data_IF_870837953786
#
_entry.id   IF_870837953786
#
_cell.length_a   1.000
_cell.length_b   1.000
_cell.length_c   1.000
_cell.angle_alpha   90.00
_cell.angle_beta   90.00
_cell.angle_gamma   90.00
#
_symmetry.space_group_name_H-M   'P 1'
#
loop_
_entity.id
_entity.type
_entity.pdbx_description
1 polymer ?
#
# COMPACT_ATOMS: atom_id res chain seq x y z
N UNK A 1 -0.25 -12.93 3.98
CA UNK A 1 -0.14 -13.53 2.36
C UNK A 1 -1.73 -14.58 2.67
N UNK A 2 -1.52 -15.61 3.13
CA UNK A 2 -2.48 -16.81 2.90
C UNK A 2 -3.83 -16.27 3.17
N UNK A 3 -4.10 -15.67 4.44
CA UNK A 3 -5.34 -14.99 4.51
C UNK A 3 -6.10 -13.89 3.25
N UNK A 4 -5.58 -13.23 3.04
CA UNK A 4 -6.05 -12.54 1.63
C UNK A 4 -6.15 -13.30 0.69
N UNK A 5 -5.27 -14.13 0.09
CA UNK A 5 -5.52 -15.48 -0.47
C UNK A 5 -6.90 -16.03 -0.56
N UNK A 6 -7.32 -16.75 1.00
CA UNK A 6 -8.34 -17.45 0.96
C UNK A 6 -9.65 -16.48 1.15
N UNK A 7 -9.30 -15.18 1.74
CA UNK A 7 -10.48 -14.24 1.71
C UNK A 7 -10.84 -13.97 0.24
N UNK A 8 -10.39 -13.50 -0.75
CA UNK A 8 -10.71 -13.23 -2.17
C UNK A 8 -12.14 -14.02 -2.37
N UNK A 9 -12.00 -15.63 -2.34
CA UNK A 9 -13.49 -15.83 -3.30
C UNK A 9 -14.33 -15.78 -2.65
N UNK A 10 -14.77 -16.10 -1.00
CA UNK A 10 -15.67 -16.16 -0.18
C UNK A 10 -16.28 -14.49 -0.49
N UNK A 11 -15.21 -13.56 -0.15
CA UNK A 11 -15.58 -12.07 -0.21
C UNK A 11 -16.20 -11.52 -1.89
N UNK A 12 -15.29 -11.99 -2.94
CA UNK A 12 -16.36 -11.96 -4.01
C UNK A 12 -17.27 -12.59 -4.37
N UNK A 13 -17.91 -13.78 -3.47
CA UNK A 13 -19.05 -14.30 -3.81
C UNK A 13 -20.47 -13.18 -2.67
N UNK A 14 -19.63 -12.98 -1.56
CA UNK A 14 -20.85 -12.43 -0.75
C UNK A 14 -20.71 -10.53 -1.28
N UNK A 15 -20.02 -10.08 -1.70
CA UNK A 15 -19.96 -8.98 -2.71
C UNK A 15 -20.55 -9.16 -4.08
N UNK A 16 -21.27 -10.26 -4.70
CA UNK A 16 -21.52 -10.22 -5.74
C UNK A 16 -22.74 -11.21 -5.63
N UNK A 17 -23.68 -11.23 -4.62
CA UNK A 17 -24.26 -12.51 -3.75
C UNK A 17 -25.64 -12.18 -5.04
N UNK A 18 -25.59 -10.81 -5.02
CA UNK A 18 -27.06 -10.40 -5.56
C UNK A 18 -26.76 -10.47 -7.87
N UNK A 19 -25.25 -10.49 -7.80
CA UNK A 19 -25.00 -10.15 -9.35
C UNK A 19 -24.26 -11.72 -9.58
N UNK A 20 -24.74 -13.04 -9.24
CA UNK A 20 -24.19 -14.06 -9.39
C UNK A 20 -23.33 -14.64 -10.80
N UNK A 21 -23.90 -14.08 -12.05
CA UNK A 21 -23.56 -14.12 -13.26
C UNK A 21 -22.53 -13.66 -13.73
N UNK A 22 -22.42 -12.16 -13.17
CA UNK A 22 -21.22 -11.96 -13.07
C UNK A 22 -19.93 -12.45 -12.66
N UNK A 23 -19.61 -13.47 -12.17
CA UNK A 23 -19.07 -14.20 -11.41
C UNK A 23 -17.83 -15.19 -12.73
N UNK A 24 -16.49 -14.91 -12.80
CA UNK A 24 -15.40 -15.78 -13.55
C UNK A 24 -15.38 -16.71 -12.90
N UNK A 25 -16.01 -18.30 -13.62
CA UNK A 25 -14.98 -19.68 -12.87
C UNK A 25 -13.46 -19.66 -12.65
N UNK A 26 -13.12 -19.84 -11.61
CA UNK A 26 -12.09 -20.05 -11.80
C UNK A 26 -10.92 -21.15 -12.53
N UNK A 27 -11.52 -21.78 -13.34
CA UNK A 27 -11.30 -22.62 -14.43
C UNK A 27 -11.25 -21.88 -15.83
N UNK A 28 -11.80 -20.61 -16.04
CA UNK A 28 -12.11 -19.88 -17.26
C UNK A 28 -10.82 -18.67 -17.14
N UNK A 29 -10.51 -18.43 -15.75
CA UNK A 29 -9.58 -17.69 -15.64
C UNK A 29 -8.04 -17.41 -16.47
N UNK A 30 -7.27 -18.56 -16.86
CA UNK A 30 -6.41 -18.22 -17.77
C UNK A 30 -6.77 -17.94 -19.23
N UNK A 31 -8.14 -18.54 -19.22
CA UNK A 31 -8.58 -17.83 -20.94
C UNK A 31 -9.03 -15.95 -20.91
N UNK A 32 -9.74 -15.94 -19.83
CA UNK A 32 -10.12 -14.70 -19.34
C UNK A 32 -8.30 -13.68 -19.36
N UNK A 33 -7.47 -14.08 -19.02
CA UNK A 33 -6.20 -13.52 -18.80
C UNK A 33 -5.94 -13.33 -20.38
N UNK A 34 -5.50 -14.13 -21.13
CA UNK A 34 -5.38 -14.04 -22.48
C UNK A 34 -6.33 -13.24 -23.44
N UNK A 35 -7.78 -13.34 -23.47
CA UNK A 35 -8.81 -12.98 -24.05
C UNK A 35 -8.59 -11.26 -23.79
N UNK A 36 -8.92 -10.68 -22.70
CA UNK A 36 -8.55 -9.40 -21.96
C UNK A 36 -6.71 -8.51 -21.91
N UNK A 37 -6.33 -9.36 -22.13
CA UNK A 37 -4.83 -8.85 -21.83
C UNK A 37 -4.42 -8.63 -20.62
N UNK A 38 -4.91 -9.19 -19.26
CA UNK A 38 -4.08 -9.20 -18.02
C UNK A 38 -2.94 -9.45 -18.11
N UNK A 39 -2.39 -10.08 -18.81
CA UNK A 39 -0.79 -9.91 -18.87
C UNK A 39 -0.02 -8.89 -19.01
N UNK A 40 -0.54 -7.99 -19.54
CA UNK A 40 -0.08 -6.54 -19.52
C UNK A 40 -0.11 -6.06 -17.69
N UNK A 41 -1.00 -6.55 -16.89
CA UNK A 41 -1.47 -6.44 -15.19
C UNK A 41 -0.46 -6.86 -14.77
N UNK A 42 -0.26 -7.81 -15.10
CA UNK A 42 1.12 -9.05 -14.68
C UNK A 42 1.95 -9.20 -15.07
N UNK A 43 3.16 -8.24 -15.90
CA UNK A 43 4.21 -7.49 -16.63
C UNK A 43 4.30 -6.48 -15.78
N UNK A 44 3.17 -5.54 -15.41
CA UNK A 44 3.05 -4.20 -14.60
C UNK A 44 3.64 -4.71 -13.06
N UNK A 45 3.00 -5.22 -12.35
CA UNK A 45 3.26 -5.88 -11.11
C UNK A 45 4.32 -6.46 -11.16
N UNK A 46 5.26 -7.44 -12.22
CA UNK A 46 6.48 -7.99 -12.14
C UNK A 46 7.79 -6.37 -12.07
N UNK A 47 7.22 -5.81 -13.73
CA UNK A 47 8.28 -4.76 -13.38
C UNK A 47 8.45 -3.83 -12.25
N UNK A 48 6.90 -3.49 -11.40
CA UNK A 48 7.46 -2.93 -9.95
C UNK A 48 8.23 -3.66 -9.09
N UNK A 49 8.19 -4.67 -9.24
CA UNK A 49 8.37 -5.44 -8.50
C UNK A 49 10.55 -5.18 -8.67
N UNK A 50 10.42 -5.46 -9.80
CA UNK A 50 12.39 -5.33 -9.59
C UNK A 50 12.74 -4.46 -10.12
N UNK A 51 12.03 -3.03 -10.35
CA UNK A 51 12.01 -1.93 -10.25
C UNK A 51 12.52 -1.55 -8.71
N UNK A 52 11.58 -1.85 -7.95
CA UNK A 52 11.58 -1.83 -6.27
C UNK A 52 12.91 -2.28 -5.57
N UNK A 53 13.12 -4.06 -6.43
CA UNK A 53 14.23 -4.08 -5.64
C UNK A 53 15.46 -4.13 -5.87
N UNK A 54 15.81 -3.09 -7.24
CA UNK A 54 16.77 -2.49 -8.08
C UNK A 54 17.17 -1.17 -6.74
N UNK A 55 15.61 -0.35 -6.87
CA UNK A 55 15.87 0.56 -5.86
C UNK A 55 16.21 0.44 -4.08
N UNK A 56 15.73 -0.96 -3.65
CA UNK A 56 15.98 -0.65 -2.42
C UNK A 56 17.92 -1.48 -2.11
N UNK A 57 18.13 -2.23 -3.40
CA UNK A 57 19.67 -2.47 -3.44
C UNK A 57 20.55 -0.84 -3.51
N UNK A 58 20.22 0.22 -4.19
CA UNK A 58 20.62 1.23 -4.31
C UNK A 58 20.21 2.72 -3.61
N UNK A 59 19.39 2.36 -2.55
CA UNK A 59 18.44 3.32 -1.87
C UNK A 59 19.09 3.71 -0.92
N UNK A 60 20.49 3.55 0.06
CA UNK A 60 20.85 3.80 1.08
C UNK A 60 22.06 4.93 0.33
N UNK A 61 22.71 4.44 -0.75
CA UNK A 61 23.40 5.05 -1.18
C UNK A 61 23.33 6.32 -2.39
N UNK A 62 22.02 6.20 -2.36
CA UNK A 62 21.71 7.70 -3.06
C UNK A 62 21.07 7.98 -2.46
N UNK A 63 20.58 8.23 -0.95
CA UNK A 63 20.43 8.76 -0.15
C UNK A 63 21.08 9.59 0.98
N UNK A 64 22.25 8.90 0.97
CA UNK A 64 23.01 9.41 1.47
C UNK A 64 23.69 10.80 0.98
N UNK A 65 24.07 10.97 -0.23
CA UNK A 65 23.77 11.57 -0.78
C UNK A 65 23.00 12.81 -1.09
N UNK A 66 21.92 12.78 -1.61
CA UNK A 66 21.19 13.60 -1.23
C UNK A 66 20.79 14.74 0.24
N UNK A 67 20.85 13.95 1.13
CA UNK A 67 20.31 14.27 2.30
C UNK A 67 18.93 14.41 3.08
N UNK A 68 18.19 14.68 4.11
CA UNK A 68 16.78 14.02 4.64
C UNK A 68 16.23 15.55 3.86
N UNK A 69 15.11 15.48 4.18
CA UNK A 69 13.75 16.83 4.21
C UNK A 69 12.84 16.44 5.11
N UNK A 70 13.37 16.01 6.00
CA UNK A 70 12.37 16.03 7.46
C UNK A 70 12.12 17.04 8.25
N UNK A 71 13.06 17.60 8.18
CA UNK A 71 13.18 19.49 9.02
C UNK A 71 11.99 20.28 7.89
N UNK A 72 12.22 20.18 6.39
CA UNK A 72 10.95 20.98 5.78
C UNK A 72 9.79 20.54 5.86
N UNK A 73 9.47 19.67 6.26
CA UNK A 73 7.87 19.09 6.89
C UNK A 73 7.56 19.05 7.82
N UNK A 74 8.37 19.08 8.79
CA UNK A 74 8.10 19.28 10.45
C UNK A 74 7.79 21.07 10.52
N UNK A 75 9.04 21.43 9.83
CA UNK A 75 8.91 23.48 9.76
C UNK A 75 7.49 23.82 9.10
N UNK A 76 6.66 23.18 8.11
CA UNK A 76 5.54 23.26 7.91
C UNK A 76 4.21 22.58 8.59
N UNK A 77 4.66 21.64 9.33
CA UNK A 77 3.47 20.84 10.01
C UNK A 77 3.61 21.35 11.34
N UNK A 78 4.31 21.36 11.85
CA UNK A 78 4.93 21.83 13.46
C UNK A 78 4.91 20.46 13.89
N UNK A 79 4.40 20.32 15.25
CA UNK A 79 3.90 19.22 16.16
C UNK A 79 1.98 18.67 16.26
N UNK A 80 1.88 18.78 14.95
CA UNK A 80 0.13 18.23 14.41
C UNK A 80 0.21 17.17 14.79
N UNK A 81 1.12 16.25 14.03
CA UNK A 81 1.32 14.82 14.08
C UNK A 81 1.48 14.12 15.58
N UNK A 82 2.70 14.55 16.36
CA UNK A 82 2.26 14.49 17.81
C UNK A 82 1.41 14.81 18.87
N UNK A 83 0.64 15.79 18.29
CA UNK A 83 -0.59 16.42 18.78
C UNK A 83 -2.07 15.47 18.71
N UNK A 84 -1.79 14.99 17.34
CA UNK A 84 -2.97 14.12 17.30
C UNK A 84 -2.53 12.56 17.58
N UNK A 85 -1.53 12.29 17.79
CA UNK A 85 -1.09 11.29 18.53
C UNK A 85 -1.36 11.16 19.92
N UNK A 86 -1.00 11.91 20.72
CA UNK A 86 -1.36 12.72 22.14
C UNK A 86 -2.90 12.65 22.21
N UNK A 87 -3.52 13.09 21.21
CA UNK A 87 -5.53 13.57 21.50
C UNK A 87 -6.09 12.31 21.46
N UNK A 88 -5.47 11.57 20.54
CA UNK A 88 -6.40 9.61 19.72
C UNK A 88 -5.37 8.53 20.83
N UNK A 89 -4.65 8.23 21.90
CA UNK A 89 -3.96 8.07 22.45
C UNK A 89 -4.72 6.99 23.51
N UNK A 90 -5.01 5.70 22.46
CA UNK A 90 -5.70 4.89 23.21
C UNK A 90 -5.14 3.34 22.48
N UNK A 91 -4.81 2.28 23.54
CA UNK A 91 -4.55 1.07 23.44
C UNK A 91 -5.17 0.14 22.45
N UNK A 92 -6.67 0.25 22.49
CA UNK A 92 -7.37 -0.22 21.50
C UNK A 92 -7.59 0.20 20.13
N UNK A 93 -7.74 2.24 20.37
CA UNK A 93 -7.63 2.33 18.78
C UNK A 93 -6.25 1.93 18.21
N UNK A 94 -5.14 1.70 18.60
CA UNK A 94 -4.14 2.15 18.28
C UNK A 94 -3.75 0.28 17.79
N UNK A 95 -4.34 -0.63 18.64
CA UNK A 95 -4.28 -2.30 18.26
C UNK A 95 -5.20 -1.80 16.52
N UNK A 96 -6.69 -1.41 17.12
CA UNK A 96 -7.61 -1.10 15.99
C UNK A 96 -6.65 -0.69 14.57
N UNK A 97 -5.87 0.47 14.69
CA UNK A 97 -5.51 1.01 13.63
C UNK A 97 -4.13 0.52 13.31
N UNK A 98 -3.34 0.12 13.88
CA UNK A 98 -2.46 -1.07 13.54
C UNK A 98 -2.77 -2.03 12.54
N UNK A 99 -3.50 -3.03 12.56
CA UNK A 99 -4.00 -4.02 12.16
C UNK A 99 -4.66 -3.46 10.91
N UNK A 100 -4.97 -2.35 10.85
CA UNK A 100 -6.07 -1.71 9.55
C UNK A 100 -4.94 -1.51 8.51
N UNK A 101 -3.47 -0.59 8.94
CA UNK A 101 -2.67 0.02 8.39
C UNK A 101 -1.59 -1.72 7.64
N UNK A 102 -2.06 -2.38 8.38
CA UNK A 102 -1.05 -3.83 8.10
C UNK A 102 -1.80 -4.37 6.95
N UNK A 103 -2.95 -4.92 7.87
CA UNK A 103 -3.38 -5.86 6.90
C UNK A 103 -4.31 -5.35 5.69
N UNK A 104 -5.20 -4.31 6.70
CA UNK A 104 -6.64 -3.74 5.31
C UNK A 104 -5.40 -2.96 4.06
N UNK A 105 -4.75 -2.40 4.06
CA UNK A 105 -3.23 -2.24 3.14
C UNK A 105 -3.63 -2.98 2.27
N UNK A 106 -2.39 -3.77 2.98
CA UNK A 106 -2.54 -5.43 1.59
C UNK A 106 -2.96 -6.06 1.05
N UNK A 107 -4.57 -5.85 1.84
CA UNK A 107 -5.74 -6.64 1.40
C UNK A 107 -6.43 -6.01 -0.18
N UNK A 108 -6.62 -4.37 0.27
CA UNK A 108 -7.08 -3.57 -1.17
C UNK A 108 -6.38 -3.65 -1.86
N UNK A 109 -4.83 -3.43 -2.18
CA UNK A 109 -3.65 -3.45 -3.19
C UNK A 109 -3.88 -5.26 -3.43
N UNK A 110 -4.11 -5.95 -3.24
CA UNK A 110 -4.73 -7.40 -3.94
C UNK A 110 -5.79 -7.45 -4.00
N UNK A 111 -6.49 -7.23 -3.31
CA UNK A 111 -7.93 -7.94 -3.28
C UNK A 111 -8.59 -7.03 -4.66
N UNK A 112 -8.46 -5.84 -4.56
CA UNK A 112 -9.28 -4.52 -5.88
C UNK A 112 -9.27 -4.97 -6.82
N UNK A 113 -7.60 -5.23 -7.44
CA UNK A 113 -7.45 -5.66 -8.90
C UNK A 113 -8.32 -7.26 -8.84
N UNK A 114 -7.68 -7.84 -8.20
CA UNK A 114 -8.49 -9.28 -8.39
C UNK A 114 -9.93 -9.54 -8.70
N UNK A 115 -10.14 -8.82 -7.86
CA UNK A 115 -11.95 -8.84 -7.41
C UNK A 115 -12.71 -8.37 -9.14
N UNK A 116 -12.18 -7.24 -9.40
CA UNK A 116 -12.37 -6.87 -10.86
C UNK A 116 -12.41 -7.85 -11.86
N UNK A 117 -11.47 -8.30 -12.23
CA UNK A 117 -10.99 -9.63 -13.25
C UNK A 117 -11.76 -11.11 -12.61
N UNK A 118 -12.10 -11.09 -11.33
CA UNK A 118 -12.78 -12.14 -10.95
C UNK A 118 -14.30 -12.11 -11.26
N UNK A 119 -14.86 -10.73 -11.70
CA UNK A 119 -15.93 -10.32 -11.41
C UNK A 119 -16.64 -9.79 -12.93
N UNK A 120 -15.29 -10.10 -13.94
CA UNK A 120 -15.29 -9.59 -15.78
C UNK A 120 -15.48 -7.74 -15.73
N UNK A 121 -15.03 -7.23 -14.75
CA UNK A 121 -14.73 -5.56 -15.28
C UNK A 121 -13.26 -5.56 -15.25
N UNK A 122 -13.15 -5.19 -16.38
CA UNK A 122 -11.76 -5.37 -17.06
C UNK A 122 -11.62 -3.89 -17.28
N UNK A 123 -12.61 -2.71 -17.02
CA UNK A 123 -12.22 -1.47 -17.19
C UNK A 123 -11.75 -0.93 -15.83
N UNK A 124 -11.97 -1.42 -14.67
CA UNK A 124 -12.08 -1.18 -13.15
C UNK A 124 -10.56 -2.27 -12.61
N UNK A 125 -10.45 -2.82 -13.71
CA UNK A 125 -9.09 -3.64 -13.73
C UNK A 125 -7.79 -3.16 -14.29
N UNK A 126 -8.19 -2.34 -15.39
CA UNK A 126 -7.18 -1.88 -16.42
C UNK A 126 -7.09 0.17 -14.78
N UNK A 127 -7.98 0.35 -14.43
CA UNK A 127 -8.05 1.25 -13.86
C UNK A 127 -7.61 0.99 -12.43
N UNK A 128 -7.68 0.08 -11.77
CA UNK A 128 -6.76 -0.61 -10.64
C UNK A 128 -5.16 -0.61 -10.77
N UNK A 129 -5.02 -1.15 -12.06
CA UNK A 129 -3.57 -1.32 -12.18
C UNK A 129 -2.74 0.20 -12.87
N UNK A 130 -3.13 0.82 -13.16
CA UNK A 130 -3.01 1.95 -14.04
C UNK A 130 -2.89 3.03 -12.40
N UNK A 131 -3.84 2.91 -11.51
CA UNK A 131 -3.77 3.70 -10.06
C UNK A 131 -2.56 3.36 -9.73
N UNK A 132 -2.01 2.22 -9.45
CA UNK A 132 -1.00 1.27 -8.62
C UNK A 132 0.36 1.24 -9.53
N UNK A 133 0.50 1.79 -11.14
CA UNK A 133 1.25 2.27 -11.52
C UNK A 133 1.69 3.93 -11.67
N UNK A 134 0.71 4.82 -11.80
CA UNK A 134 1.05 5.95 -11.57
C UNK A 134 1.44 6.39 -9.97
N UNK A 135 0.63 6.38 -9.01
CA UNK A 135 1.12 6.69 -7.50
C UNK A 135 2.38 6.12 -6.95
N UNK A 136 3.24 4.91 -8.24
CA UNK A 136 4.59 4.40 -7.82
C UNK A 136 5.78 4.86 -8.26
N UNK A 137 4.82 5.74 -9.75
CA UNK A 137 6.20 6.47 -10.22
C UNK A 137 5.72 7.64 -10.17
N UNK A 138 4.90 8.12 -9.40
CA UNK A 138 5.15 9.49 -8.35
C UNK A 138 5.86 9.44 -6.94
N UNK A 139 5.48 8.44 -6.51
CA UNK A 139 6.25 8.44 -5.29
C UNK A 139 7.74 8.30 -5.05
N UNK A 140 8.15 6.95 -5.74
CA UNK A 140 9.13 6.48 -5.73
C UNK A 140 10.16 7.43 -6.10
N UNK A 141 10.61 8.35 -7.16
CA UNK A 141 11.20 9.33 -7.13
C UNK A 141 11.23 10.41 -5.78
N UNK A 142 10.30 10.85 -5.27
CA UNK A 142 10.40 11.49 -3.85
C UNK A 142 10.87 10.29 -2.75
N UNK A 143 10.79 9.10 -2.61
CA UNK A 143 11.30 8.42 -1.41
C UNK A 143 12.78 8.40 -1.95
N UNK A 144 13.07 8.27 -3.15
CA UNK A 144 14.79 8.75 -3.40
C UNK A 144 15.31 9.80 -3.37
N UNK A 145 14.69 11.20 -3.79
CA UNK A 145 15.18 12.86 -3.41
C UNK A 145 14.70 13.37 -3.14
N UNK A 146 13.58 12.65 -2.35
CA UNK A 146 12.75 14.19 -0.82
C UNK A 146 12.31 12.71 0.09
N UNK A 147 13.33 12.33 0.56
CA UNK A 147 13.38 11.32 1.66
C UNK A 147 13.13 12.18 3.43
N UNK A 148 11.84 11.73 3.61
CA UNK A 148 11.67 11.77 4.70
C UNK A 148 10.93 11.15 5.72
N UNK A 149 12.14 10.93 6.42
CA UNK A 149 11.33 10.00 7.79
C UNK A 149 10.42 9.64 8.90
N UNK A 150 10.13 8.45 9.01
CA UNK A 150 8.55 8.30 9.89
C UNK A 150 9.15 9.32 11.38
N UNK A 151 7.76 9.88 11.63
CA UNK A 151 7.54 10.75 12.78
C UNK A 151 8.25 11.11 14.09
N UNK A 152 8.09 9.32 14.41
CA UNK A 152 8.97 9.13 15.74
C UNK A 152 10.52 8.85 15.51
N UNK A 153 11.47 9.14 14.83
CA UNK A 153 12.83 9.54 14.37
C UNK A 153 12.85 10.84 14.66
N UNK A 154 11.98 11.56 14.27
CA UNK A 154 12.66 13.17 14.36
C UNK A 154 11.72 14.13 15.44
N UNK A 155 10.28 13.28 15.72
CA UNK A 155 9.44 14.51 16.58
C UNK A 155 9.96 14.46 17.71
N UNK A 156 10.71 15.05 18.88
CA UNK A 156 11.07 14.43 20.36
C UNK A 156 9.30 14.22 20.83
N UNK A 157 9.37 13.14 21.87
CA UNK A 157 8.13 12.50 22.88
C UNK A 157 7.54 11.93 21.68
N UNK A 158 7.72 11.71 20.13
CA UNK A 158 6.47 10.99 19.46
C UNK A 158 6.72 9.27 20.02
N UNK A 159 5.93 8.72 20.05
CA UNK A 159 5.95 7.17 20.11
C UNK A 159 5.77 6.53 18.80
N UNK A 160 6.44 5.28 18.62
CA UNK A 160 6.62 4.14 17.39
C UNK A 160 5.75 3.28 17.34
N UNK A 161 4.30 3.98 17.48
CA UNK A 161 3.26 2.65 18.17
C UNK A 161 2.78 1.62 17.20
N UNK A 162 3.38 1.88 16.01
CA UNK A 162 2.88 0.80 15.32
C UNK A 162 3.93 -0.34 15.18
N UNK A 163 5.13 0.06 15.12
CA UNK A 163 6.45 -0.35 16.27
C UNK A 163 6.58 -0.80 17.58
N UNK A 164 5.29 -1.02 17.93
CA UNK A 164 5.20 -1.75 19.81
C UNK A 164 4.19 -2.31 19.99
N UNK A 165 4.21 -3.60 19.15
CA UNK A 165 3.81 -5.09 20.03
C UNK A 165 4.74 -5.94 18.60
N UNK A 166 4.55 -7.07 19.71
CA UNK A 166 5.08 -8.34 19.56
C UNK A 166 5.05 -8.86 18.29
N UNK A 167 3.84 -8.77 17.38
CA UNK A 167 3.00 -9.76 16.51
C UNK A 167 3.29 -9.13 15.15
N UNK A 168 3.70 -7.84 15.09
CA UNK A 168 4.10 -6.86 14.00
C UNK A 168 5.28 -6.44 13.65
N UNK A 169 6.25 -6.46 14.71
CA UNK A 169 7.19 -5.50 14.70
C UNK A 169 8.14 -6.10 13.80
N UNK A 170 8.36 -7.71 13.80
CA UNK A 170 9.22 -8.52 12.83
C UNK A 170 8.45 -8.39 11.00
N UNK A 171 7.68 -8.17 11.58
CA UNK A 171 6.57 -7.90 9.54
C UNK A 171 7.45 -6.70 9.79
N UNK A 172 6.93 -5.51 10.51
CA UNK A 172 7.16 -3.92 10.21
C UNK A 172 8.90 -3.75 9.85
N UNK A 173 9.20 -4.26 10.75
CA UNK A 173 10.99 -3.50 10.67
C UNK A 173 11.56 -4.41 9.46
N UNK A 174 11.02 -5.53 8.71
CA UNK A 174 11.68 -6.53 7.53
C UNK A 174 11.08 -5.68 6.34
N UNK A 175 10.17 -5.23 6.45
CA UNK A 175 9.62 -4.82 5.17
C UNK A 175 9.73 -2.95 4.82
N UNK A 176 9.40 -2.13 6.07
CA UNK A 176 9.62 -1.02 5.51
C UNK A 176 10.57 -0.18 5.70
N UNK A 177 11.13 0.96 4.99
CA UNK A 177 12.36 0.98 4.99
C UNK A 177 12.78 2.44 6.39
N UNK A 178 11.38 2.93 6.66
CA UNK A 178 11.49 3.99 7.83
C UNK A 178 11.47 5.32 7.19
N UNK A 179 11.44 5.66 6.48
CA UNK A 179 11.81 7.16 5.79
C UNK A 179 11.39 7.47 4.32
N UNK A 180 10.16 6.40 4.28
CA UNK A 180 9.19 7.50 2.72
C UNK A 180 7.85 7.54 3.28
N UNK A 181 8.30 8.64 4.35
CA UNK A 181 7.10 9.49 4.68
C UNK A 181 5.96 10.46 3.89
N UNK A 182 6.28 10.78 2.90
CA UNK A 182 6.37 11.18 1.56
C UNK A 182 6.24 11.23 0.38
N UNK A 183 5.18 10.70 -0.48
CA UNK A 183 3.80 10.96 -0.55
C UNK A 183 3.20 9.15 0.50
N UNK A 184 2.07 9.12 1.26
CA UNK A 184 1.67 8.39 1.98
C UNK A 184 1.04 7.30 0.82
N UNK A 185 1.37 5.95 0.28
CA UNK A 185 1.00 5.19 -0.61
C UNK A 185 -0.49 4.70 0.04
N UNK A 186 -0.73 4.70 1.61
CA UNK A 186 -1.66 3.87 2.19
C UNK A 186 -2.59 5.22 2.14
N UNK A 187 -2.20 6.01 1.99
CA UNK A 187 -3.52 7.26 1.70
C UNK A 187 -4.27 6.93 0.07
N UNK A 188 -3.14 7.27 -0.76
CA UNK A 188 -3.08 7.33 -2.82
C UNK A 188 -3.65 6.44 -2.95
N UNK A 189 -3.06 4.87 -2.68
CA UNK A 189 -3.84 3.87 -3.56
C UNK A 189 -5.70 3.88 -3.16
N UNK A 190 -5.87 3.82 -1.77
CA UNK A 190 -7.26 3.31 -1.84
C UNK A 190 -7.69 4.86 -2.10
N UNK A 191 -7.50 6.08 -2.10
CA UNK A 191 -8.29 7.53 -2.51
C UNK A 191 -7.86 7.17 -4.12
N UNK A 192 -7.39 6.86 -4.84
CA UNK A 192 -7.25 6.89 -6.04
C UNK A 192 -8.04 6.06 -6.56
N UNK A 193 -8.10 4.62 -5.98
CA UNK A 193 -9.54 3.82 -6.38
C UNK A 193 -10.70 4.47 -6.23
N UNK A 194 -10.34 5.06 -5.31
CA UNK A 194 -12.36 5.91 -4.83
C UNK A 194 -12.65 7.43 -5.66
N UNK A 195 -12.10 7.72 -6.72
CA UNK A 195 -12.57 8.63 -7.21
C UNK A 195 -12.47 8.18 -8.72
N UNK A 196 -11.96 7.02 -9.27
CA UNK A 196 -12.08 5.91 -10.56
C UNK A 196 -13.52 6.16 -10.73
#
# INVERSE_FOLDING_TARGET
MAVILLSTIPLRNLLTRDEPDKRLALSELPAEIRAKGYHWHISLYVVMYLYKFLIDQHNESMKARVGGYTHWVHGLEGDFTLWAQEAFRNDLLTDALSFHYLFVYLFIIWFSPMYFILVRDHVMADKAALNYLVIYLLAVPLYLFFNVEVTSSYIPGMDALLYHDNWFIEFVTNNDPMDNGVPSLHFGLPVGLLIL
#
